data_IF_162028652397
#
_entry.id   IF_162028652397
#
_cell.length_a   1.000
_cell.length_b   1.000
_cell.length_c   1.000
_cell.angle_alpha   90.00
_cell.angle_beta   90.00
_cell.angle_gamma   90.00
#
_symmetry.space_group_name_H-M   'P 1'
#
loop_
_entity.id
_entity.type
_entity.pdbx_description
1 polymer ?
#
# COMPACT_ATOMS: atom_id res chain seq x y z
N UNK A 1 -13.70 -19.87 1.74
CA UNK A 1 -12.64 -18.60 1.49
C UNK A 1 -11.12 -19.30 1.17
N UNK A 2 -11.01 -18.71 0.33
CA UNK A 2 -9.67 -18.86 0.08
C UNK A 2 -8.22 -18.33 1.00
N UNK A 3 -7.32 -19.08 1.43
CA UNK A 3 -6.64 -18.76 2.66
C UNK A 3 -5.62 -17.74 1.94
N UNK A 4 -5.11 -17.74 0.70
CA UNK A 4 -4.44 -17.03 -0.32
C UNK A 4 -5.15 -15.24 -0.35
N UNK A 5 -6.75 -14.79 0.03
CA UNK A 5 -7.34 -14.84 -0.13
C UNK A 5 -7.42 -14.28 1.28
N UNK A 6 -6.96 -14.15 1.85
CA UNK A 6 -7.46 -14.49 3.55
C UNK A 6 -5.71 -13.62 3.90
N UNK A 7 -4.44 -14.18 3.71
CA UNK A 7 -3.28 -13.61 3.58
C UNK A 7 -3.58 -12.35 2.95
N UNK A 8 -3.63 -12.40 1.54
CA UNK A 8 -3.58 -11.09 1.26
C UNK A 8 -3.98 -9.92 1.83
N UNK A 9 -5.36 -10.14 1.93
CA UNK A 9 -5.67 -8.83 3.40
C UNK A 9 -5.27 -8.50 4.19
N UNK A 10 -4.69 -9.51 4.76
CA UNK A 10 -3.59 -9.28 6.31
C UNK A 10 -2.31 -8.94 5.57
N UNK A 11 -1.98 -9.39 4.66
CA UNK A 11 -0.82 -8.93 4.26
C UNK A 11 -1.01 -7.15 3.93
N UNK A 12 -2.41 -6.97 3.26
CA UNK A 12 -2.48 -5.48 3.12
C UNK A 12 -2.88 -4.76 3.84
N UNK A 13 -3.40 -5.18 4.83
CA UNK A 13 -3.36 -4.09 6.66
C UNK A 13 -2.43 -4.28 7.30
N UNK A 14 -1.31 -5.03 6.96
CA UNK A 14 0.12 -4.73 7.57
C UNK A 14 0.58 -3.75 6.91
N UNK A 15 0.50 -4.11 5.91
CA UNK A 15 1.54 -2.94 5.20
C UNK A 15 0.92 -1.34 5.17
N UNK A 16 -0.20 -1.00 5.10
CA UNK A 16 -0.87 0.00 5.14
C UNK A 16 -0.61 0.52 6.65
N UNK A 17 -0.60 -0.22 7.90
CA UNK A 17 -0.39 0.06 9.15
C UNK A 17 0.85 0.84 9.40
N UNK A 18 2.08 -0.08 8.94
CA UNK A 18 3.51 0.10 9.17
C UNK A 18 3.73 1.19 7.95
N UNK A 19 3.03 1.37 6.64
CA UNK A 19 3.15 2.57 5.77
C UNK A 19 2.35 3.72 6.18
N UNK A 20 1.60 3.89 7.00
CA UNK A 20 1.14 4.99 7.65
C UNK A 20 1.92 5.72 8.62
N UNK A 21 2.20 4.43 9.69
CA UNK A 21 3.09 5.16 10.86
C UNK A 21 4.54 5.77 10.54
N UNK A 22 4.87 5.36 9.71
CA UNK A 22 5.97 5.35 9.21
C UNK A 22 6.05 7.25 8.42
N UNK A 23 4.51 7.77 7.95
CA UNK A 23 4.23 8.78 7.26
C UNK A 23 3.53 9.47 8.60
N UNK A 24 3.47 9.20 9.84
CA UNK A 24 3.04 9.68 10.84
C UNK A 24 1.51 10.25 10.68
N UNK A 25 0.83 9.32 9.57
CA UNK A 25 -0.61 9.75 9.50
C UNK A 25 -1.51 8.59 9.79
N UNK A 26 -2.99 8.13 10.23
CA UNK A 26 -3.29 6.89 10.57
C UNK A 26 -3.86 5.84 9.48
N UNK A 27 -3.99 4.90 9.94
CA UNK A 27 -4.36 3.62 8.54
C UNK A 27 -5.14 4.48 7.96
N UNK A 28 -6.40 4.24 8.21
CA UNK A 28 -7.92 5.00 7.73
C UNK A 28 -7.47 5.64 6.61
N UNK A 29 -6.80 7.20 7.06
CA UNK A 29 -6.23 7.85 6.10
C UNK A 29 -5.64 7.08 4.40
N UNK A 30 -4.41 6.50 4.93
CA UNK A 30 -3.66 6.18 3.92
C UNK A 30 -4.51 5.18 3.30
N UNK A 31 -5.14 4.21 4.02
CA UNK A 31 -6.16 3.61 2.77
C UNK A 31 -7.23 4.21 1.93
N UNK A 32 -7.39 5.09 2.36
CA UNK A 32 -8.28 6.18 1.59
C UNK A 32 -7.80 6.76 0.31
N UNK A 33 -6.45 6.89 1.02
CA UNK A 33 -5.78 7.81 -0.30
C UNK A 33 -5.02 6.45 -1.21
N UNK A 34 -4.71 5.37 -1.12
CA UNK A 34 -4.78 4.60 -1.44
C UNK A 34 -6.10 3.76 -2.34
N UNK A 35 -6.87 3.48 -2.04
CA UNK A 35 -8.11 3.22 -2.64
C UNK A 35 -8.59 4.27 -3.60
N UNK A 36 -8.19 5.71 -3.35
CA UNK A 36 -8.35 6.55 -4.32
C UNK A 36 -8.18 6.61 -5.35
N UNK A 37 -6.74 5.89 -5.75
CA UNK A 37 -5.90 5.57 -6.72
C UNK A 37 -5.94 4.64 -7.26
N UNK A 38 -6.41 3.24 -6.63
CA UNK A 38 -6.76 1.95 -6.79
C UNK A 38 -5.30 1.53 -6.94
N UNK A 39 -4.47 2.10 -5.62
CA UNK A 39 -3.35 0.97 -5.54
C UNK A 39 -3.84 -0.15 -4.50
N UNK A 40 -4.69 -0.05 -3.68
CA UNK A 40 -4.61 -0.95 -2.91
C UNK A 40 -4.77 -2.44 -3.58
N UNK A 41 -5.54 -2.72 -4.73
CA UNK A 41 -5.40 -3.63 -5.13
C UNK A 41 -4.21 -4.15 -6.09
N UNK A 42 -4.05 -2.95 -6.58
CA UNK A 42 -2.83 -3.03 -7.79
C UNK A 42 -1.49 -3.19 -7.36
N UNK A 43 -1.08 -2.97 -6.00
CA UNK A 43 0.29 -2.60 -5.47
C UNK A 43 0.22 -3.78 -4.51
N UNK A 44 -0.50 -3.96 -3.56
CA UNK A 44 -0.70 -5.00 -3.09
C UNK A 44 -1.13 -6.16 -2.61
N UNK A 45 -1.97 -6.34 -4.01
CA UNK A 45 -2.85 -7.42 -4.34
C UNK A 45 -2.17 -7.93 -5.38
N UNK A 46 -1.74 -8.03 -6.63
CA UNK A 46 -1.16 -8.15 -7.33
C UNK A 46 0.41 -8.24 -7.59
N UNK A 47 0.80 -7.46 -6.11
CA UNK A 47 1.99 -7.77 -6.16
C UNK A 47 2.99 -8.20 -4.67
N UNK A 48 1.59 -9.19 -4.24
CA UNK A 48 1.82 -9.55 -2.80
C UNK A 48 2.94 -10.62 -3.00
N UNK A 49 2.91 -11.61 -4.05
CA UNK A 49 4.20 -12.70 -4.37
C UNK A 49 5.52 -11.99 -4.03
N UNK A 50 5.68 -10.72 -4.82
CA UNK A 50 6.78 -10.24 -4.75
C UNK A 50 7.14 -9.41 -3.39
N UNK A 51 6.33 -8.55 -3.02
CA UNK A 51 6.59 -7.68 -1.97
C UNK A 51 6.50 -8.47 -0.94
N UNK A 52 5.62 -9.62 -0.02
CA UNK A 52 5.37 -10.02 1.19
C UNK A 52 7.09 -10.70 1.17
N UNK A 53 7.99 -10.95 0.66
CA UNK A 53 8.79 -11.65 0.60
C UNK A 53 9.78 -10.32 1.40
N UNK A 54 9.95 -9.09 1.00
CA UNK A 54 10.47 -8.27 1.55
C UNK A 54 10.39 -8.11 2.79
N UNK A 55 11.03 -7.42 3.36
CA UNK A 55 11.36 -6.88 5.19
C UNK A 55 9.77 -5.69 4.72
N UNK A 56 9.35 -5.30 6.24
CA UNK A 56 8.22 -4.78 6.38
C UNK A 56 8.92 -3.24 5.92
N UNK A 57 9.81 -2.99 6.01
CA UNK A 57 10.62 -1.61 5.58
C UNK A 57 10.62 -1.49 3.88
N UNK A 58 10.98 -2.75 3.49
CA UNK A 58 10.82 -2.84 1.96
C UNK A 58 9.43 -2.44 1.78
N UNK A 59 8.36 -2.58 2.12
CA UNK A 59 7.28 -2.76 1.60
C UNK A 59 6.33 -1.66 1.86
N UNK A 60 7.15 -1.25 3.07
CA UNK A 60 7.09 0.40 3.26
C UNK A 60 7.56 1.57 2.66
N UNK A 61 8.48 0.97 1.88
CA UNK A 61 9.24 2.34 1.34
C UNK A 61 8.61 2.06 -0.25
N UNK A 62 8.36 1.01 -0.45
CA UNK A 62 7.39 0.89 -2.03
C UNK A 62 5.93 1.30 -2.15
N UNK A 63 5.05 1.09 -0.78
CA UNK A 63 4.19 1.64 -0.77
C UNK A 63 4.05 3.41 -0.87
N UNK A 64 5.20 3.69 -0.18
CA UNK A 64 5.23 5.28 -0.37
C UNK A 64 5.55 5.77 -1.06
N UNK A 65 6.74 5.12 -2.28
CA UNK A 65 7.23 5.69 -3.14
C UNK A 65 5.71 5.44 -4.67
N UNK A 66 5.07 4.33 -4.50
CA UNK A 66 3.94 4.63 -5.63
C UNK A 66 2.79 5.66 -5.16
N UNK A 67 2.45 5.77 -3.66
CA UNK A 67 1.37 6.27 -3.37
C UNK A 67 2.35 8.05 -3.75
N UNK A 68 3.28 8.49 -3.41
CA UNK A 68 4.03 9.75 -4.37
C UNK A 68 4.35 9.64 -5.50
N UNK A 69 4.64 8.86 -6.30
CA UNK A 69 4.01 8.56 -7.48
C UNK A 69 3.46 9.22 -8.30
N UNK A 70 1.90 8.53 -7.71
CA UNK A 70 0.39 8.88 -7.99
C UNK A 70 -0.16 10.08 -7.78
N UNK A 71 0.65 10.81 -6.35
CA UNK A 71 0.33 12.40 -5.92
C UNK A 71 0.57 13.18 -6.73
N UNK A 72 2.05 12.78 -6.76
CA UNK A 72 2.74 13.71 -7.64
C UNK A 72 2.23 14.05 -9.47
N UNK A 73 1.84 12.98 -10.15
CA UNK A 73 1.25 12.98 -11.35
C UNK A 73 -0.39 13.65 -11.31
N UNK A 74 -0.74 13.80 -10.50
CA UNK A 74 -2.16 14.42 -10.37
C UNK A 74 -1.85 15.61 -9.82
N UNK A 75 -0.90 16.31 -8.99
CA UNK A 75 -0.80 17.85 -8.48
C UNK A 75 -0.23 18.07 -9.59
N UNK A 76 1.11 17.43 -10.26
CA UNK A 76 1.91 17.88 -11.74
C UNK A 76 0.71 18.24 -13.13
N UNK A 77 -0.16 18.26 -13.01
CA UNK A 77 -1.57 18.72 -14.19
C UNK A 77 -2.14 19.95 -13.64
N UNK A 78 -2.22 19.81 -12.51
CA UNK A 78 -2.70 21.52 -11.68
C UNK A 78 -2.23 22.38 -12.36
#
# INVERSE_FOLDING_TARGET
MDATNTRKIQFATLAIGATANSMGITATELHNRLKRHGLIQHLLFYCYDTLHTESIEGVVWNVKEALKNWERKEGGKG
#
